data_IF_164763464074
#
_entry.id   IF_164763464074
#
_cell.length_a   1.000
_cell.length_b   1.000
_cell.length_c   1.000
_cell.angle_alpha   90.00
_cell.angle_beta   90.00
_cell.angle_gamma   90.00
#
_symmetry.space_group_name_H-M   'P 1'
#
loop_
_entity.id
_entity.type
_entity.pdbx_description
1 polymer ?
#
# COMPACT_ATOMS: atom_id res chain seq x y z
N UNK A 1 -13.67 2.85 5.08
CA UNK A 1 -14.44 4.15 5.71
C UNK A 1 -14.73 4.91 3.95
N UNK A 2 -14.20 5.85 3.96
CA UNK A 2 -14.21 6.68 3.16
C UNK A 2 -14.71 6.27 1.70
N UNK A 3 -14.25 4.97 1.07
CA UNK A 3 -14.26 3.33 0.21
C UNK A 3 -15.94 3.58 0.63
N UNK A 4 -16.62 3.52 1.62
CA UNK A 4 -17.98 2.73 1.80
C UNK A 4 -18.96 3.94 1.71
N UNK A 5 -18.43 4.95 2.45
CA UNK A 5 -18.83 6.29 2.33
C UNK A 5 -19.41 6.35 0.58
N UNK A 6 -18.81 5.96 -0.29
CA UNK A 6 -18.68 6.67 -1.19
C UNK A 6 -19.51 5.79 -2.43
N UNK A 7 -19.87 4.69 -1.65
CA UNK A 7 -20.80 3.87 -2.60
C UNK A 7 -21.88 3.73 -1.65
N UNK A 8 -21.98 4.17 -0.62
CA UNK A 8 -23.46 4.28 0.08
C UNK A 8 -24.38 5.94 -0.37
N UNK A 9 -23.19 7.18 -0.55
CA UNK A 9 -23.56 8.23 -1.20
C UNK A 9 -23.91 7.85 -2.90
N UNK A 10 -23.56 7.14 -3.60
CA UNK A 10 -23.52 6.88 -5.05
C UNK A 10 -24.84 5.93 -5.60
N UNK A 11 -25.35 5.19 -4.21
CA UNK A 11 -26.29 4.01 -3.98
C UNK A 11 -27.35 5.11 -3.27
N UNK A 12 -27.61 6.36 -2.98
CA UNK A 12 -28.54 6.88 -2.26
C UNK A 12 -28.94 8.14 -3.63
N UNK A 13 -28.07 8.34 -4.65
CA UNK A 13 -27.93 9.27 -5.70
C UNK A 13 -28.71 8.95 -6.86
N UNK A 14 -28.21 7.19 -7.18
CA UNK A 14 -28.46 6.48 -8.58
C UNK A 14 -28.76 5.21 -8.52
N UNK A 15 -28.97 4.66 -6.90
CA UNK A 15 -29.49 3.14 -6.69
C UNK A 15 -28.57 2.41 -7.68
N UNK A 16 -29.15 1.37 -7.76
CA UNK A 16 -28.17 0.32 -8.46
C UNK A 16 -28.40 0.30 -9.75
N UNK A 17 -28.05 1.60 -10.64
CA UNK A 17 -28.36 1.60 -11.98
C UNK A 17 -27.07 2.22 -12.77
N UNK A 18 -25.99 2.45 -11.45
CA UNK A 18 -24.65 2.92 -12.18
C UNK A 18 -23.56 1.67 -11.48
N UNK A 19 -22.55 1.69 -12.46
CA UNK A 19 -21.28 0.80 -12.06
C UNK A 19 -20.62 1.07 -10.72
N UNK A 20 -20.64 0.07 -10.10
CA UNK A 20 -19.63 -0.04 -8.85
C UNK A 20 -18.26 0.69 -9.31
N UNK A 21 -17.27 1.24 -8.51
CA UNK A 21 -16.84 2.03 -9.01
C UNK A 21 -16.36 3.13 -10.36
N UNK A 22 -17.30 3.29 -10.80
CA UNK A 22 -17.75 3.77 -11.97
C UNK A 22 -17.65 5.34 -11.86
N UNK A 23 -17.87 6.05 -12.96
CA UNK A 23 -17.88 7.65 -12.85
C UNK A 23 -18.51 8.29 -11.70
N UNK A 24 -19.78 7.91 -11.37
CA UNK A 24 -20.55 8.35 -10.88
C UNK A 24 -20.00 8.09 -9.11
N UNK A 25 -19.52 6.91 -8.80
CA UNK A 25 -18.58 7.25 -7.69
C UNK A 25 -17.37 7.32 -7.66
N UNK A 26 -16.73 7.84 -8.51
CA UNK A 26 -15.52 8.55 -8.29
C UNK A 26 -15.54 9.85 -7.68
N UNK A 27 -16.96 10.16 -8.45
CA UNK A 27 -17.41 11.80 -8.27
C UNK A 27 -17.99 11.78 -6.72
N UNK A 28 -18.61 10.92 -6.31
CA UNK A 28 -19.20 11.00 -4.99
C UNK A 28 -17.91 10.86 -4.01
N UNK A 29 -17.06 9.87 -3.81
CA UNK A 29 -15.83 9.40 -3.30
C UNK A 29 -14.92 11.08 -3.22
N UNK A 30 -14.25 11.11 -4.56
CA UNK A 30 -13.82 12.55 -4.31
C UNK A 30 -14.31 14.05 -4.08
N UNK A 31 -15.64 13.98 -3.58
CA UNK A 31 -16.27 14.81 -3.13
C UNK A 31 -15.91 14.64 -1.52
N UNK A 32 -16.39 13.30 -0.89
CA UNK A 32 -16.15 13.40 0.32
C UNK A 32 -14.77 13.50 0.87
N UNK A 33 -14.04 13.09 -0.20
CA UNK A 33 -12.28 13.32 0.65
C UNK A 33 -11.85 14.69 0.09
N UNK A 34 -12.09 15.02 -0.32
CA UNK A 34 -12.34 17.11 -0.41
C UNK A 34 -12.95 17.37 0.75
N UNK A 35 -13.87 17.32 1.25
CA UNK A 35 -14.60 17.59 2.55
C UNK A 35 -13.46 17.05 3.50
N UNK A 36 -12.94 15.75 3.69
CA UNK A 36 -12.27 15.39 4.45
C UNK A 36 -10.90 16.63 4.83
N UNK A 37 -10.43 16.48 3.45
CA UNK A 37 -8.88 17.45 3.16
C UNK A 37 -9.39 18.97 3.99
N UNK A 38 -10.11 19.20 3.81
CA UNK A 38 -10.78 20.77 4.04
C UNK A 38 -10.91 20.74 5.52
N UNK A 39 -10.90 19.66 6.30
CA UNK A 39 -10.65 19.76 8.18
C UNK A 39 -9.11 19.87 8.45
N UNK A 40 -8.11 19.67 6.89
CA UNK A 40 -6.80 20.29 7.87
C UNK A 40 -6.29 19.42 8.65
N UNK A 41 -7.28 17.57 8.61
CA UNK A 41 -6.82 16.79 9.74
C UNK A 41 -5.10 16.24 9.18
N UNK A 42 -5.22 16.41 8.24
CA UNK A 42 -3.72 15.53 7.72
C UNK A 42 -2.62 16.32 7.40
N UNK A 43 -1.61 15.79 7.88
CA UNK A 43 -0.35 16.33 7.94
C UNK A 43 0.07 16.92 6.06
N UNK A 44 1.04 17.66 6.06
CA UNK A 44 1.13 18.37 4.60
C UNK A 44 1.43 17.30 3.52
N UNK A 45 2.05 16.01 3.90
CA UNK A 45 2.79 15.12 3.09
C UNK A 45 1.73 14.29 2.12
N UNK A 46 0.99 13.70 3.42
CA UNK A 46 -0.34 12.90 2.92
C UNK A 46 -1.79 13.41 2.32
N UNK A 47 -1.40 14.99 2.74
CA UNK A 47 -2.59 15.11 2.29
C UNK A 47 -1.98 16.26 0.55
N UNK A 48 -0.54 16.18 0.28
CA UNK A 48 -0.18 16.38 -0.82
C UNK A 48 -0.22 14.25 -1.79
N UNK A 49 -0.27 13.67 -1.32
CA UNK A 49 -0.21 12.24 -1.67
C UNK A 49 -2.13 11.65 -2.09
N UNK A 50 -2.51 12.25 -0.79
CA UNK A 50 -3.70 11.97 -1.21
C UNK A 50 -4.43 12.54 -2.42
N UNK A 51 -4.30 13.93 -2.86
CA UNK A 51 -4.53 14.37 -3.93
C UNK A 51 -4.14 14.34 -5.26
N UNK A 52 -3.21 13.46 -5.50
CA UNK A 52 -2.27 13.00 -6.18
C UNK A 52 -3.00 11.77 -6.62
N UNK A 53 -3.25 10.81 -5.69
CA UNK A 53 -3.84 9.86 -5.83
C UNK A 53 -5.72 9.91 -6.00
N UNK A 54 -5.75 11.20 -6.09
CA UNK A 54 -7.76 11.26 -6.41
C UNK A 54 -7.54 10.99 -7.92
N UNK A 55 -6.32 12.07 -8.37
CA UNK A 55 -6.52 11.94 -10.16
C UNK A 55 -6.77 10.34 -10.96
N UNK A 56 -5.88 9.47 -9.93
CA UNK A 56 -6.06 8.20 -10.37
C UNK A 56 -6.47 7.04 -10.03
N UNK A 57 -7.88 7.36 -8.83
CA UNK A 57 -8.58 6.63 -7.94
C UNK A 57 -8.70 5.17 -7.97
N UNK A 58 -7.63 4.68 -7.66
CA UNK A 58 -7.95 2.76 -7.88
C UNK A 58 -9.18 2.46 -7.13
N UNK A 59 -9.55 1.41 -7.41
CA UNK A 59 -11.01 0.73 -6.92
C UNK A 59 -10.56 -0.01 -5.63
N UNK A 60 -9.26 0.34 -5.19
CA UNK A 60 -8.91 -0.45 -3.66
C UNK A 60 -7.93 0.42 -3.31
N UNK A 61 -7.98 0.95 -2.16
CA UNK A 61 -6.71 1.50 -1.17
C UNK A 61 -5.40 0.72 -1.35
N UNK A 62 -4.95 -0.51 -1.91
CA UNK A 62 -3.84 -1.09 -1.45
C UNK A 62 -3.32 -1.35 -2.71
N UNK A 63 -3.61 -0.82 -3.54
CA UNK A 63 -2.75 -0.48 -4.92
C UNK A 63 -2.45 0.49 -5.28
N UNK A 64 -2.71 1.68 -4.14
CA UNK A 64 -1.49 2.81 -4.40
C UNK A 64 -0.65 2.68 -3.59
N UNK A 65 0.94 2.16 -4.75
CA UNK A 65 2.00 1.98 -3.47
C UNK A 65 2.71 3.62 -2.99
N UNK A 66 2.13 4.42 -3.81
CA UNK A 66 2.41 5.77 -2.84
C UNK A 66 2.29 6.42 -1.57
N UNK A 67 0.33 6.00 -1.94
CA UNK A 67 0.02 6.25 -0.67
C UNK A 67 0.01 5.22 0.60
N UNK A 68 0.49 4.25 0.52
CA UNK A 68 0.30 3.06 1.48
C UNK A 68 2.13 3.42 2.30
N UNK A 69 2.78 3.51 0.88
CA UNK A 69 4.56 4.18 1.48
C UNK A 69 4.10 5.32 2.35
N UNK A 70 3.65 6.61 1.83
CA UNK A 70 3.58 7.89 2.88
C UNK A 70 2.50 7.40 4.06
N UNK A 71 1.33 6.75 4.22
CA UNK A 71 0.91 6.23 5.28
C UNK A 71 1.80 5.13 6.41
N UNK A 72 2.29 4.81 5.52
CA UNK A 72 3.48 3.75 6.69
C UNK A 72 4.36 4.96 7.44
N UNK A 73 4.84 5.98 7.27
CA UNK A 73 5.14 6.72 8.15
C UNK A 73 4.61 7.24 9.10
N UNK A 74 2.87 6.81 9.28
CA UNK A 74 2.18 7.69 10.87
C UNK A 74 1.75 5.98 11.51
N UNK A 75 2.38 4.79 10.84
CA UNK A 75 2.29 3.59 11.88
C UNK A 75 3.27 3.46 12.92
N UNK A 76 2.89 4.04 14.21
CA UNK A 76 3.54 3.91 14.99
C UNK A 76 3.90 2.56 15.42
N UNK A 77 3.39 1.34 15.28
CA UNK A 77 3.54 0.45 16.05
C UNK A 77 4.06 -0.74 15.27
N UNK A 78 4.74 -0.91 14.08
CA UNK A 78 5.01 -2.06 13.48
C UNK A 78 6.38 -2.09 13.21
N UNK A 79 6.96 -3.60 13.75
CA UNK A 79 8.18 -3.78 13.69
C UNK A 79 8.44 -3.94 12.10
N UNK A 80 7.19 -3.97 11.25
CA UNK A 80 8.28 -4.68 9.57
C UNK A 80 8.19 -3.38 8.61
N UNK A 81 9.15 -3.50 8.24
CA UNK A 81 9.27 -2.83 7.32
C UNK A 81 8.98 -2.91 5.57
N UNK A 82 9.38 -2.33 4.23
CA UNK A 82 8.94 -2.25 3.40
C UNK A 82 9.88 -3.40 2.73
N UNK A 83 9.62 -4.18 1.91
CA UNK A 83 10.53 -5.38 1.01
C UNK A 83 11.58 -3.95 0.25
N UNK A 84 10.94 -3.00 -0.05
CA UNK A 84 12.35 -1.73 -1.02
C UNK A 84 13.29 -1.30 0.02
N UNK A 85 12.82 -1.31 1.13
CA UNK A 85 13.90 -1.20 2.20
C UNK A 85 14.94 -2.08 2.65
N UNK A 86 14.50 -3.37 2.36
CA UNK A 86 15.69 -4.33 2.34
C UNK A 86 16.50 -4.20 1.55
N UNK A 87 17.68 -4.31 1.99
CA UNK A 87 18.99 -4.35 0.81
C UNK A 87 19.25 -5.54 0.01
N UNK A 88 19.25 -5.05 -0.96
CA UNK A 88 19.60 -6.39 -2.01
C UNK A 88 20.41 -7.51 -1.33
N UNK A 89 20.22 -8.93 -1.29
CA UNK A 89 20.99 -10.10 -1.21
C UNK A 89 21.14 -10.23 0.70
N UNK A 90 20.09 -9.50 0.96
CA UNK A 90 19.03 -9.70 2.30
C UNK A 90 18.72 -10.19 3.01
N UNK A 91 18.26 -10.83 4.00
CA UNK A 91 17.14 -11.85 4.37
C UNK A 91 16.24 -11.27 5.26
N UNK A 92 14.77 -11.19 4.57
CA UNK A 92 13.67 -10.99 5.35
C UNK A 92 13.10 -11.76 5.65
N UNK A 93 11.42 -11.87 6.52
CA UNK A 93 10.53 -12.86 6.76
C UNK A 93 8.92 -12.05 6.48
N UNK A 94 8.16 -13.10 5.96
CA UNK A 94 6.65 -12.72 5.54
C UNK A 94 6.06 -13.22 6.51
N UNK A 95 4.82 -12.25 6.88
CA UNK A 95 4.57 -12.38 8.03
C UNK A 95 3.73 -14.04 8.51
N UNK A 96 3.63 -14.44 7.44
CA UNK A 96 3.39 -16.25 7.19
C UNK A 96 4.16 -17.03 8.15
N UNK A 97 5.70 -16.52 7.85
CA UNK A 97 6.93 -17.13 8.88
C UNK A 97 7.69 -17.71 7.81
N UNK A 98 7.38 -17.31 6.16
CA UNK A 98 8.35 -17.70 5.28
C UNK A 98 9.59 -16.75 5.23
N UNK A 99 10.82 -17.49 4.87
CA UNK A 99 11.93 -16.78 4.62
C UNK A 99 12.57 -16.29 3.53
N UNK A 100 12.92 -15.22 3.07
CA UNK A 100 13.33 -14.68 1.32
C UNK A 100 14.57 -14.13 1.35
N UNK A 101 15.34 -14.62 0.11
CA UNK A 101 16.22 -13.11 -0.09
C UNK A 101 15.92 -12.42 -0.99
N UNK A 102 16.10 -10.68 -0.73
CA UNK A 102 15.83 -9.98 -1.50
C UNK A 102 16.64 -10.07 -2.67
N UNK A 103 15.89 -10.12 -4.09
CA UNK A 103 16.64 -9.65 -5.50
C UNK A 103 16.94 -8.43 -5.89
N UNK A 104 17.14 -8.17 -7.58
CA UNK A 104 16.69 -7.26 -7.81
C UNK A 104 15.34 -6.40 -7.97
N UNK A 105 15.70 -5.47 -8.14
CA UNK A 105 14.25 -4.95 -8.72
C UNK A 105 13.52 -4.91 -10.20
N UNK A 106 12.95 -5.64 -10.64
CA UNK A 106 12.29 -6.00 -11.68
C UNK A 106 10.84 -4.99 -12.22
N UNK A 107 11.15 -3.84 -13.17
CA UNK A 107 10.41 -2.94 -13.51
C UNK A 107 9.21 -2.41 -12.31
N UNK A 108 8.36 -2.87 -11.73
CA UNK A 108 7.57 -2.23 -10.36
C UNK A 108 7.45 -3.51 -9.16
N UNK A 109 8.47 -4.21 -9.41
CA UNK A 109 8.21 -5.59 -8.46
C UNK A 109 9.36 -5.89 -8.10
N UNK A 110 9.82 -6.59 -7.40
CA UNK A 110 11.10 -6.92 -6.31
C UNK A 110 11.60 -8.74 -6.50
N UNK A 111 12.48 -9.13 -7.46
CA UNK A 111 12.00 -10.53 -7.38
C UNK A 111 12.96 -11.19 -5.90
N UNK A 112 12.17 -11.96 -5.36
CA UNK A 112 12.91 -12.80 -3.82
C UNK A 112 12.67 -14.14 -3.91
N UNK A 113 13.80 -14.49 -3.78
CA UNK A 113 13.81 -16.16 -3.10
C UNK A 113 13.92 -16.91 -2.88
N UNK A 114 12.52 -17.72 -2.32
CA UNK A 114 12.21 -18.13 -1.27
C UNK A 114 13.65 -19.07 -0.79
N UNK A 115 13.91 -19.21 0.69
CA UNK A 115 14.99 -19.98 1.05
C UNK A 115 14.79 -21.41 1.35
N UNK A 116 13.58 -21.98 1.27
CA UNK A 116 13.46 -23.41 1.22
C UNK A 116 13.09 -24.06 0.46
N UNK A 117 12.93 -23.54 -0.71
CA UNK A 117 12.42 -24.29 -1.91
C UNK A 117 13.28 -23.56 -3.52
N UNK A 118 13.75 -22.64 -2.99
CA UNK A 118 14.50 -21.87 -4.33
C UNK A 118 13.62 -21.08 -5.34
N UNK A 119 12.59 -21.65 -5.40
CA UNK A 119 11.25 -20.27 -5.65
C UNK A 119 11.52 -19.22 -5.80
N UNK A 120 11.56 -18.66 -7.27
CA UNK A 120 11.48 -17.35 -7.35
C UNK A 120 9.65 -16.34 -7.45
N UNK A 121 9.92 -15.33 -6.72
CA UNK A 121 8.96 -14.80 -6.11
C UNK A 121 8.60 -12.92 -6.72
N UNK A 122 7.47 -12.25 -6.71
CA UNK A 122 7.54 -10.88 -7.57
C UNK A 122 6.63 -10.32 -6.58
N UNK A 123 7.33 -9.60 -5.37
CA UNK A 123 6.78 -8.86 -4.32
C UNK A 123 6.48 -7.48 -4.98
N UNK A 124 5.36 -6.87 -3.92
CA UNK A 124 5.30 -5.05 -4.04
C UNK A 124 6.07 -5.02 -3.30
N UNK A 125 6.78 -3.65 -4.07
CA UNK A 125 7.50 -2.42 -3.20
C UNK A 125 7.31 -2.40 -1.60
N UNK A 126 6.42 -2.29 -2.15
CA UNK A 126 5.42 -2.15 -0.47
C UNK A 126 5.02 -3.13 0.45
N UNK A 127 5.09 -3.97 0.07
CA UNK A 127 4.95 -5.52 1.02
C UNK A 127 5.65 -5.46 1.89
N UNK A 128 4.92 -5.60 3.63
CA UNK A 128 5.61 -5.45 4.59
C UNK A 128 6.25 -6.84 5.08
N UNK A 129 7.35 -6.60 5.83
CA UNK A 129 8.04 -7.98 6.03
C UNK A 129 8.85 -7.32 7.38
N UNK A 130 8.96 -8.82 7.94
CA UNK A 130 9.97 -8.46 9.40
C UNK A 130 11.23 -8.82 9.16
N UNK A 131 12.51 -7.51 8.94
CA UNK A 131 13.71 -7.40 8.57
C UNK A 131 14.34 -8.50 9.65
N UNK A 132 15.42 -9.10 9.21
CA UNK A 132 16.34 -10.23 9.63
C UNK A 132 17.64 -9.74 10.17
N UNK A 133 18.25 -9.70 11.29
CA UNK A 133 19.11 -9.29 11.76
C UNK A 133 20.23 -10.18 11.13
N UNK A 134 21.06 -10.39 10.41
CA UNK A 134 22.40 -11.01 10.38
C UNK A 134 23.08 -10.72 11.72
N UNK A 135 22.89 -11.73 12.53
CA UNK A 135 23.85 -12.06 13.40
C UNK A 135 25.20 -12.31 12.87
N UNK A 136 26.35 -10.62 13.08
CA UNK A 136 27.45 -11.91 12.58
C UNK A 136 28.37 -12.24 13.46
N UNK A 137 27.91 -13.75 13.29
CA UNK A 137 28.98 -14.74 14.04
C UNK A 137 30.19 -15.04 13.35
N UNK A 138 30.88 -14.05 13.92
CA UNK A 138 32.69 -13.55 13.62
C UNK A 138 32.87 -14.88 14.83
N UNK A 139 33.82 -15.64 14.27
CA UNK A 139 34.82 -17.10 14.97
C UNK A 139 33.89 -17.69 15.34
#
# INVERSE_FOLDING_TARGET
>A
VIHEIGHLITFQQYGNRVYSHGKEWKQAYRAVLEDFMGLKLFPSDLHHTLLKSMHDLPASSCSDVNLTRVLKNYDRRDQTVLVEDIMEGSHFKTSDGRMFKRGRQIRKRIECAELRSGKLYLFSPVYEVLPVSHSFRSQ
#
